data_IF_973824891252
#
_entry.id   IF_973824891252
#
_cell.length_a   1.000
_cell.length_b   1.000
_cell.length_c   1.000
_cell.angle_alpha   90.00
_cell.angle_beta   90.00
_cell.angle_gamma   90.00
#
_symmetry.space_group_name_H-M   'P 1'
#
loop_
_entity.id
_entity.type
_entity.pdbx_description
1 polymer ?
#
# COMPACT_ATOMS: atom_id res chain seq x y z
N UNK A 1 -23.05 14.44 2.06
CA UNK A 1 -23.57 15.74 1.70
C UNK A 1 -25.11 15.67 1.00
N UNK A 2 -24.73 15.62 -0.23
CA UNK A 2 -25.59 15.47 -1.17
C UNK A 2 -26.93 13.97 -0.77
N UNK A 3 -26.55 13.27 -0.46
CA UNK A 3 -27.18 12.56 0.30
C UNK A 3 -28.22 12.61 1.49
N UNK A 4 -27.94 14.01 1.84
CA UNK A 4 -28.38 13.66 3.49
C UNK A 4 -29.41 14.76 3.01
N UNK A 5 -28.91 15.78 2.71
CA UNK A 5 -30.10 16.67 2.02
C UNK A 5 -30.56 16.86 1.09
N UNK A 6 -30.62 15.50 0.06
CA UNK A 6 -31.82 15.11 -0.57
C UNK A 6 -32.74 14.28 -0.13
N UNK A 7 -32.65 13.47 1.60
CA UNK A 7 -33.37 13.21 2.25
C UNK A 7 -34.10 14.40 3.02
N UNK A 8 -33.72 15.19 2.80
CA UNK A 8 -34.57 16.33 3.74
C UNK A 8 -34.10 16.68 5.44
N UNK A 9 -33.49 15.61 5.82
CA UNK A 9 -32.38 15.45 6.83
C UNK A 9 -31.03 16.55 7.25
N UNK A 10 -31.13 17.09 8.37
CA UNK A 10 -29.95 18.11 8.99
C UNK A 10 -28.83 16.81 9.49
N UNK A 11 -27.99 17.56 9.36
CA UNK A 11 -26.42 16.73 9.94
C UNK A 11 -26.23 17.94 10.80
N UNK A 12 -26.28 17.19 12.17
CA UNK A 12 -25.46 18.00 13.53
C UNK A 12 -24.54 17.04 14.06
N UNK A 13 -23.18 17.67 14.16
CA UNK A 13 -22.18 17.38 14.64
C UNK A 13 -21.66 17.64 15.83
N UNK A 14 -21.99 16.62 16.97
CA UNK A 14 -21.79 17.16 18.66
C UNK A 14 -20.45 17.82 18.80
N UNK A 15 -19.28 17.53 18.10
CA UNK A 15 -17.77 17.83 17.98
C UNK A 15 -17.56 19.37 17.31
N UNK A 16 -18.69 20.05 16.78
CA UNK A 16 -18.92 20.93 15.97
C UNK A 16 -19.33 21.73 16.59
N UNK A 17 -19.42 23.27 16.67
CA UNK A 17 -20.66 24.25 16.80
C UNK A 17 -22.07 24.10 16.05
N UNK A 18 -22.95 24.28 16.59
CA UNK A 18 -24.02 23.33 16.20
C UNK A 18 -25.08 24.38 15.72
N UNK A 19 -25.71 24.45 14.70
CA UNK A 19 -26.46 25.35 14.18
C UNK A 19 -27.86 25.44 14.14
N UNK A 20 -28.44 24.18 15.18
CA UNK A 20 -29.68 24.36 15.39
C UNK A 20 -30.39 25.27 16.10
N UNK A 21 -30.20 26.15 16.50
CA UNK A 21 -30.14 27.52 17.05
C UNK A 21 -30.79 28.40 15.86
N UNK A 22 -30.39 28.35 14.88
CA UNK A 22 -30.98 29.31 13.33
C UNK A 22 -32.15 29.01 13.20
N UNK A 23 -32.96 29.40 13.01
CA UNK A 23 -34.34 29.37 12.70
C UNK A 23 -34.67 29.07 11.17
N UNK A 24 -33.96 29.59 10.16
CA UNK A 24 -33.99 29.80 8.63
C UNK A 24 -33.29 28.56 8.23
N UNK A 25 -33.92 27.07 7.96
CA UNK A 25 -33.27 26.21 6.98
C UNK A 25 -32.38 27.07 6.31
N UNK A 26 -32.35 27.59 5.27
CA UNK A 26 -31.34 27.57 4.03
C UNK A 26 -30.06 28.31 4.66
N UNK A 27 -30.10 29.58 5.89
CA UNK A 27 -29.44 29.64 6.29
C UNK A 27 -27.95 28.43 7.02
N UNK A 28 -29.26 28.06 7.95
CA UNK A 28 -28.40 26.87 8.45
C UNK A 28 -28.09 25.80 7.95
N UNK A 29 -28.38 25.53 6.48
CA UNK A 29 -27.89 24.77 5.82
C UNK A 29 -26.50 25.22 5.00
N UNK A 30 -26.53 26.52 4.51
CA UNK A 30 -25.29 27.27 4.39
C UNK A 30 -24.41 26.71 5.17
N UNK A 31 -24.52 27.66 6.08
CA UNK A 31 -23.28 27.41 7.55
C UNK A 31 -22.59 26.29 7.84
N UNK A 32 -23.62 25.03 7.86
CA UNK A 32 -23.01 23.48 8.05
C UNK A 32 -22.19 23.40 6.79
N UNK A 33 -22.26 23.41 5.67
CA UNK A 33 -21.72 23.42 4.21
C UNK A 33 -20.42 24.18 4.96
N UNK A 34 -20.59 25.37 4.74
CA UNK A 34 -19.01 25.96 4.77
C UNK A 34 -18.37 25.36 5.28
N UNK A 35 -18.38 25.40 6.92
CA UNK A 35 -18.31 24.73 7.93
C UNK A 35 -17.58 23.34 7.41
N UNK A 36 -18.40 22.37 6.88
CA UNK A 36 -17.90 21.13 6.52
C UNK A 36 -16.40 21.18 5.64
N UNK A 37 -16.86 22.43 4.65
CA UNK A 37 -15.72 22.32 3.19
C UNK A 37 -14.55 23.23 3.56
N UNK A 38 -14.37 23.57 4.77
CA UNK A 38 -13.43 24.16 5.66
C UNK A 38 -12.69 22.70 6.45
N UNK A 39 -13.73 22.44 7.28
CA UNK A 39 -12.77 20.76 7.45
C UNK A 39 -12.24 20.54 6.76
N UNK A 40 -12.54 19.77 5.30
CA UNK A 40 -12.27 18.76 4.29
C UNK A 40 -10.95 19.56 3.67
N UNK A 41 -11.01 21.13 3.95
CA UNK A 41 -9.63 21.67 3.27
C UNK A 41 -8.33 21.49 4.20
N UNK A 42 -8.84 21.57 5.61
CA UNK A 42 -7.95 21.32 6.18
C UNK A 42 -7.64 19.87 6.42
N UNK A 43 -7.97 19.11 6.35
CA UNK A 43 -8.22 17.80 6.34
C UNK A 43 -6.94 17.22 5.02
N UNK A 44 -7.16 17.54 3.96
CA UNK A 44 -6.75 17.54 2.71
C UNK A 44 -5.40 18.13 2.70
N UNK A 45 -5.31 19.14 3.50
CA UNK A 45 -4.23 20.10 3.50
C UNK A 45 -2.93 19.21 4.37
N UNK A 46 -3.27 18.96 5.70
CA UNK A 46 -2.88 17.61 6.68
C UNK A 46 -2.30 16.52 6.05
N UNK A 47 -2.78 15.84 5.13
CA UNK A 47 -2.83 14.94 4.09
C UNK A 47 -1.79 15.04 3.28
N UNK A 48 -1.67 16.23 2.83
CA UNK A 48 -0.28 16.49 1.76
C UNK A 48 0.80 16.56 2.93
N UNK A 49 0.58 17.59 3.49
CA UNK A 49 1.89 18.17 4.52
C UNK A 49 2.38 16.47 4.91
N UNK A 50 1.86 15.57 5.10
CA UNK A 50 2.10 13.95 5.57
C UNK A 50 2.83 13.30 4.74
N UNK A 51 2.70 13.38 3.80
CA UNK A 51 2.59 12.50 2.46
C UNK A 51 4.00 13.24 1.82
N UNK A 52 4.19 14.28 1.92
CA UNK A 52 5.64 14.89 1.92
C UNK A 52 6.37 15.09 2.37
N UNK A 53 6.54 14.99 3.67
CA UNK A 53 7.13 14.61 4.99
C UNK A 53 7.30 13.36 4.61
N UNK A 54 6.70 12.14 5.00
CA UNK A 54 7.22 10.84 4.31
C UNK A 54 8.11 10.85 3.08
N UNK A 55 7.93 11.18 2.41
CA UNK A 55 8.54 11.42 0.80
C UNK A 55 9.76 11.84 1.07
N UNK A 56 9.93 12.55 2.17
CA UNK A 56 10.97 13.41 2.38
C UNK A 56 12.42 12.57 3.23
N UNK A 57 11.63 12.11 4.02
CA UNK A 57 11.94 10.97 5.51
C UNK A 57 12.49 9.58 4.28
N UNK A 58 11.97 9.11 3.11
CA UNK A 58 12.45 7.91 2.50
C UNK A 58 12.83 8.37 1.64
N UNK A 59 13.68 9.58 0.96
CA UNK A 59 14.65 9.76 0.19
C UNK A 59 16.28 10.07 1.17
N UNK A 60 15.62 10.06 2.33
CA UNK A 60 17.04 10.05 3.29
C UNK A 60 17.02 8.98 3.49
N UNK A 61 16.56 7.87 3.98
CA UNK A 61 16.82 7.35 4.14
C UNK A 61 16.98 5.43 3.02
N UNK A 62 16.82 6.19 1.53
CA UNK A 62 17.07 5.62 -0.05
C UNK A 62 18.71 5.91 0.19
N UNK A 63 18.87 7.07 0.58
CA UNK A 63 20.58 8.32 0.32
C UNK A 63 21.63 7.00 1.12
N UNK A 64 20.81 6.83 2.57
CA UNK A 64 21.63 5.89 3.83
C UNK A 64 21.48 4.43 3.18
N UNK A 65 20.87 4.09 2.05
CA UNK A 65 21.09 2.64 1.79
C UNK A 65 19.98 1.98 2.18
N UNK A 66 19.25 2.21 2.81
CA UNK A 66 18.38 1.39 4.07
C UNK A 66 17.10 0.59 3.29
N UNK A 67 16.97 0.78 1.96
CA UNK A 67 16.16 0.48 1.29
C UNK A 67 16.51 -0.53 0.26
N UNK A 68 16.53 -1.86 0.55
CA UNK A 68 17.30 -3.36 0.19
C UNK A 68 16.09 -4.06 -0.35
N UNK A 69 14.96 -3.55 -0.46
CA UNK A 69 13.79 -4.04 -1.18
C UNK A 69 13.31 -5.47 0.04
N UNK A 70 12.39 -6.43 -0.95
CA UNK A 70 12.01 -7.32 -0.76
C UNK A 70 12.85 -8.37 -0.36
N UNK A 71 13.04 -8.94 1.00
CA UNK A 71 14.03 -9.87 1.29
C UNK A 71 14.15 -11.31 0.54
N UNK A 72 15.09 -11.54 -0.23
CA UNK A 72 14.90 -13.12 -1.19
C UNK A 72 14.36 -14.22 -0.16
N UNK A 73 13.26 -15.07 -0.64
CA UNK A 73 12.89 -16.31 -0.34
C UNK A 73 13.66 -17.12 0.37
N UNK A 74 14.50 -17.18 -0.78
CA UNK A 74 15.79 -18.35 -0.49
C UNK A 74 17.30 -17.65 -0.61
N UNK A 75 17.98 -18.06 0.26
CA UNK A 75 19.24 -17.82 0.55
C UNK A 75 20.01 -18.40 -0.54
N UNK A 76 21.59 -18.26 -1.04
CA UNK A 76 22.22 -19.40 -1.83
C UNK A 76 22.06 -21.06 -0.99
N UNK A 77 22.14 -21.00 0.39
CA UNK A 77 22.65 -21.89 1.04
C UNK A 77 21.27 -22.89 1.51
N UNK A 78 20.30 -22.49 1.24
CA UNK A 78 18.75 -22.94 1.00
C UNK A 78 18.37 -24.58 1.00
N UNK A 79 18.93 -25.61 1.82
CA UNK A 79 18.95 -26.72 1.19
C UNK A 79 17.72 -27.29 0.21
N UNK A 80 16.64 -26.50 0.07
CA UNK A 80 15.62 -26.99 -1.40
C UNK A 80 15.72 -26.14 -2.30
N UNK A 81 16.15 -24.90 -2.34
CA UNK A 81 17.19 -24.38 -3.79
C UNK A 81 18.23 -25.35 -4.29
N UNK A 82 19.32 -25.72 -3.51
CA UNK A 82 20.45 -26.19 -3.58
C UNK A 82 20.00 -27.94 -4.18
N UNK A 83 19.04 -28.38 -3.48
CA UNK A 83 18.50 -29.59 -4.01
C UNK A 83 17.57 -29.35 -5.56
N UNK A 84 17.28 -28.13 -5.44
CA UNK A 84 16.63 -28.09 -7.16
C UNK A 84 17.40 -27.50 -8.27
N UNK A 85 18.87 -27.50 -7.63
CA UNK A 85 19.71 -27.09 -8.95
C UNK A 85 20.57 -28.06 -9.13
N UNK A 86 20.77 -29.25 -8.35
CA UNK A 86 20.72 -30.66 -8.34
C UNK A 86 20.11 -31.41 -9.63
N UNK A 87 18.88 -31.00 -9.19
CA UNK A 87 17.79 -31.90 -9.97
C UNK A 87 17.76 -31.13 -10.96
N UNK A 88 17.93 -29.33 -11.00
CA UNK A 88 17.87 -29.48 -12.60
C UNK A 88 19.16 -29.85 -13.24
N UNK A 89 20.39 -29.62 -12.84
CA UNK A 89 21.91 -30.14 -13.49
C UNK A 89 22.03 -31.66 -14.02
N UNK A 90 21.21 -32.60 -13.23
CA UNK A 90 20.65 -34.56 -13.51
C UNK A 90 20.00 -33.76 -14.83
N UNK A 91 19.33 -33.20 -15.31
CA UNK A 91 18.84 -33.24 -16.63
C UNK A 91 17.37 -32.35 -16.93
N UNK A 92 16.95 -32.63 -15.61
CA UNK A 92 15.38 -32.59 -15.15
C UNK A 92 14.73 -30.94 -15.61
N UNK A 93 13.48 -30.80 -16.01
CA UNK A 93 12.81 -29.96 -16.52
C UNK A 93 12.63 -28.53 -15.34
N UNK A 94 12.68 -27.56 -15.84
CA UNK A 94 12.42 -26.22 -14.80
C UNK A 94 10.70 -26.59 -14.24
N UNK A 95 10.19 -27.21 -15.27
CA UNK A 95 8.62 -28.00 -14.44
C UNK A 95 9.18 -28.82 -13.34
N UNK A 96 9.62 -30.38 -13.87
CA UNK A 96 9.46 -31.40 -12.80
C UNK A 96 10.41 -31.17 -11.51
N UNK A 97 11.59 -30.19 -11.67
CA UNK A 97 12.16 -29.47 -10.70
C UNK A 97 10.86 -28.92 -9.49
N UNK A 98 10.26 -28.05 -10.26
CA UNK A 98 9.23 -27.23 -9.91
C UNK A 98 7.72 -28.02 -9.21
N UNK A 99 7.92 -29.48 -9.34
CA UNK A 99 6.92 -30.27 -8.97
C UNK A 99 7.92 -30.66 -7.31
N UNK A 100 8.34 -31.24 -8.07
CA UNK A 100 9.52 -31.90 -6.79
C UNK A 100 10.05 -31.23 -6.05
N UNK A 101 10.62 -30.06 -5.99
CA UNK A 101 11.04 -29.38 -4.69
C UNK A 101 10.15 -28.50 -4.23
N UNK A 102 8.89 -28.22 -4.84
CA UNK A 102 7.61 -26.94 -4.05
C UNK A 102 7.86 -25.47 -4.77
N UNK A 103 9.35 -25.71 -5.62
CA UNK A 103 9.37 -24.02 -5.43
C UNK A 103 8.80 -23.58 -7.01
N UNK A 104 7.86 -23.03 -6.64
CA UNK A 104 7.35 -21.97 -8.28
C UNK A 104 7.81 -22.19 -9.26
N UNK A 105 8.05 -22.71 -10.51
CA UNK A 105 8.40 -22.76 -11.41
C UNK A 105 9.44 -21.05 -11.98
N UNK A 106 8.28 -19.87 -12.06
CA UNK A 106 8.95 -18.57 -11.78
C UNK A 106 9.63 -18.33 -10.88
N UNK A 107 9.69 -18.56 -9.46
CA UNK A 107 10.72 -18.64 -8.42
C UNK A 107 11.89 -18.94 -8.88
N UNK A 108 12.09 -20.16 -9.07
CA UNK A 108 13.12 -21.18 -9.30
C UNK A 108 13.73 -20.97 -10.81
N UNK A 109 12.98 -20.47 -11.82
CA UNK A 109 13.66 -19.60 -13.15
C UNK A 109 14.76 -18.07 -12.60
N UNK A 110 14.20 -17.53 -11.75
CA UNK A 110 14.78 -16.37 -11.45
C UNK A 110 15.86 -16.48 -10.37
N UNK A 111 15.41 -17.49 -9.19
CA UNK A 111 16.90 -18.04 -8.58
C UNK A 111 18.19 -18.40 -9.27
N UNK A 112 17.96 -19.55 -10.48
CA UNK A 112 18.63 -19.90 -11.93
C UNK A 112 19.35 -19.11 -12.21
N UNK A 113 18.73 -17.69 -13.08
CA UNK A 113 19.74 -16.58 -13.27
C UNK A 113 20.03 -16.16 -12.65
N UNK A 114 19.91 -15.65 -10.92
CA UNK A 114 20.31 -14.97 -10.39
C UNK A 114 22.04 -15.90 -10.00
N UNK A 115 21.55 -16.91 -9.73
CA UNK A 115 22.82 -18.00 -9.53
C UNK A 115 23.74 -18.36 -10.81
N UNK A 116 23.52 -17.61 -11.75
CA UNK A 116 24.01 -18.53 -12.89
C UNK A 116 24.13 -19.93 -13.13
N UNK A 117 23.05 -20.74 -12.39
CA UNK A 117 22.98 -21.99 -12.77
C UNK A 117 22.54 -22.33 -14.02
N UNK A 118 23.42 -22.83 -15.20
CA UNK A 118 23.18 -23.63 -16.60
C UNK A 118 23.40 -24.90 -16.58
N UNK A 119 22.83 -25.80 -17.27
CA UNK A 119 23.23 -26.93 -17.67
C UNK A 119 24.33 -27.14 -19.24
#
# INVERSE_FOLDING_TARGET
>A
MNTIQNKGATLDVLNLPSMTGIADPNLRQLMTNLIIELYKYQAESERKRIIERQQQGIFLAKQQGKYHGRKPQYTEDDPRLLHAFKLYQTGMSDVDVARNTGIKRTTFIRYRKKFNVNR
#
